data_IF_784077323759
#
_entry.id   IF_784077323759
#
_cell.length_a   1.000
_cell.length_b   1.000
_cell.length_c   1.000
_cell.angle_alpha   90.00
_cell.angle_beta   90.00
_cell.angle_gamma   90.00
#
_symmetry.space_group_name_H-M   'P 1'
#
loop_
_entity.id
_entity.type
_entity.pdbx_description
1 polymer ?
#
# COMPACT_ATOMS: atom_id res chain seq x y z
N UNK A 1 -9.76 -14.10 4.98
CA UNK A 1 -9.70 -13.85 3.61
C UNK A 1 -8.91 -12.57 3.44
N UNK A 2 -10.33 -11.01 3.48
CA UNK A 2 -10.26 -9.48 3.40
C UNK A 2 -9.21 -9.49 4.36
N UNK A 3 -8.45 -9.99 5.47
CA UNK A 3 -7.76 -9.11 6.12
C UNK A 3 -6.17 -9.19 5.17
N UNK A 4 -6.20 -11.41 4.17
CA UNK A 4 -5.12 -11.09 3.76
C UNK A 4 -5.25 -10.03 3.02
N UNK A 5 -5.88 -10.07 1.95
CA UNK A 5 -5.86 -8.63 0.68
C UNK A 5 -5.05 -7.88 1.38
N UNK A 6 -6.22 -7.04 2.55
CA UNK A 6 -5.13 -5.78 3.29
C UNK A 6 -3.65 -5.89 3.84
N UNK A 7 -3.44 -7.08 4.06
CA UNK A 7 -1.61 -7.41 4.79
C UNK A 7 -0.99 -7.50 2.94
N UNK A 8 -1.36 -8.59 2.17
CA UNK A 8 -0.50 -8.24 0.79
C UNK A 8 -0.77 -6.88 0.27
N UNK A 9 -1.66 -5.71 0.40
CA UNK A 9 -1.37 -4.62 -0.23
C UNK A 9 -0.49 -4.30 0.81
N UNK A 10 0.08 -3.45 2.26
CA UNK A 10 1.07 -3.38 2.36
C UNK A 10 2.09 -3.83 2.38
N UNK A 11 2.17 -5.01 2.03
CA UNK A 11 3.47 -5.54 1.75
C UNK A 11 3.98 -4.94 0.31
N UNK A 12 3.15 -5.27 -0.65
CA UNK A 12 3.26 -4.39 -2.22
C UNK A 12 4.27 -2.99 -1.71
N UNK A 13 3.21 -2.28 -0.79
CA UNK A 13 3.39 -0.87 -0.68
C UNK A 13 5.06 -1.05 -0.31
N UNK A 14 5.53 -2.06 1.07
CA UNK A 14 6.61 -1.40 1.44
C UNK A 14 7.99 -2.01 0.13
N UNK A 15 7.39 -2.96 -0.35
CA UNK A 15 8.54 -3.02 -1.55
C UNK A 15 8.51 -2.40 -2.61
N UNK A 16 7.71 -1.27 -3.09
CA UNK A 16 7.38 0.07 -3.89
C UNK A 16 8.69 0.82 -3.42
N UNK A 17 8.31 0.96 -1.68
CA UNK A 17 8.66 1.95 -1.04
C UNK A 17 10.31 1.92 -1.17
N UNK A 18 10.87 0.72 -0.91
CA UNK A 18 11.95 0.00 -1.02
C UNK A 18 12.65 0.57 -2.18
N UNK A 19 11.56 0.10 -3.66
CA UNK A 19 11.81 0.81 -5.21
C UNK A 19 12.78 2.35 -4.95
N UNK A 20 11.29 3.01 -4.55
CA UNK A 20 11.56 4.31 -4.35
C UNK A 20 12.56 4.76 -3.86
N UNK A 21 13.64 4.36 -2.44
CA UNK A 21 14.42 4.67 -1.98
C UNK A 21 15.65 4.07 -3.00
N UNK A 22 15.89 3.37 -3.80
CA UNK A 22 16.57 2.84 -5.06
C UNK A 22 16.56 3.85 -6.22
N UNK A 23 15.79 4.45 -6.60
CA UNK A 23 15.51 5.05 -7.64
C UNK A 23 16.47 6.80 -7.75
N UNK A 24 16.79 6.79 -8.96
CA UNK A 24 18.08 7.55 -9.40
C UNK A 24 17.60 8.93 -9.92
N UNK A 25 16.26 8.84 -10.02
CA UNK A 25 15.62 10.16 -10.43
C UNK A 25 14.55 10.58 -9.88
N UNK A 26 14.11 11.49 -9.23
CA UNK A 26 13.28 11.82 -8.54
C UNK A 26 11.23 11.71 -9.34
N UNK A 27 11.73 11.52 -10.60
CA UNK A 27 10.08 11.43 -11.40
C UNK A 27 9.49 10.43 -10.53
N UNK A 28 10.92 9.16 -10.64
CA UNK A 28 10.26 7.95 -10.55
C UNK A 28 9.93 7.75 -9.00
N UNK A 29 11.16 8.51 -8.64
CA UNK A 29 10.88 8.11 -6.81
C UNK A 29 8.99 8.58 -6.65
N UNK A 30 8.66 9.65 -6.90
CA UNK A 30 7.70 10.56 -6.98
C UNK A 30 6.54 9.32 -7.53
N UNK A 31 6.64 8.77 -8.67
CA UNK A 31 6.08 7.97 -9.34
C UNK A 31 5.17 6.48 -8.25
N UNK A 32 6.83 6.11 -7.53
CA UNK A 32 6.55 4.93 -6.70
C UNK A 32 5.99 5.18 -5.27
N UNK A 33 6.04 6.23 -4.69
CA UNK A 33 5.88 6.70 -3.74
C UNK A 33 4.28 7.01 -3.96
N UNK A 34 3.42 8.00 -4.95
CA UNK A 34 2.13 7.63 -4.99
C UNK A 34 1.95 6.32 -5.31
N UNK A 35 2.55 5.32 -6.08
CA UNK A 35 1.50 4.11 -5.76
C UNK A 35 2.06 3.15 -4.31
N UNK A 36 2.46 3.94 -3.82
CA UNK A 36 2.80 2.61 -1.99
C UNK A 36 1.73 3.52 -1.78
N UNK A 37 1.10 5.10 -1.41
CA UNK A 37 0.24 5.60 -0.82
C UNK A 37 -1.04 4.90 -1.44
N UNK A 38 -1.30 5.14 -2.28
CA UNK A 38 -2.56 3.96 -2.88
C UNK A 38 -2.75 2.84 -2.19
N UNK A 39 -1.31 1.80 -2.20
CA UNK A 39 -1.85 0.54 -1.84
C UNK A 39 -2.16 0.76 -0.19
N UNK A 40 -1.33 1.34 0.38
CA UNK A 40 -1.23 1.93 1.69
C UNK A 40 -3.03 1.94 2.51
N UNK A 41 -3.12 3.27 1.28
CA UNK A 41 -4.98 3.50 1.77
C UNK A 41 -6.16 2.72 1.48
N UNK A 42 -5.50 1.43 0.23
CA UNK A 42 -6.45 0.36 -0.23
C UNK A 42 -6.54 -0.45 1.20
N UNK A 43 -5.26 -0.61 1.72
CA UNK A 43 -4.98 -1.67 2.75
C UNK A 43 -6.10 -1.23 3.71
N UNK A 44 -5.88 0.09 4.29
CA UNK A 44 -6.82 0.56 5.24
C UNK A 44 -8.19 0.88 5.31
N UNK A 45 -8.95 0.98 3.63
CA UNK A 45 -9.86 1.01 3.30
C UNK A 45 -10.76 -0.69 3.57
N UNK A 46 -9.79 -1.79 3.15
CA UNK A 46 -10.31 -3.34 3.38
C UNK A 46 -10.65 -3.31 4.80
N UNK A 47 -9.72 -2.88 5.82
CA UNK A 47 -9.57 -3.22 7.51
C UNK A 47 -10.74 -2.32 7.48
N UNK A 48 -10.99 -1.04 7.37
CA UNK A 48 -12.09 -0.20 7.79
C UNK A 48 -13.60 -1.74 7.59
N UNK A 49 -14.00 -1.91 5.99
CA UNK A 49 -14.59 -2.40 5.90
C UNK A 49 -14.96 -3.82 6.74
N UNK A 50 -14.16 -4.49 7.09
CA UNK A 50 -13.74 -5.61 7.47
C UNK A 50 -14.32 -5.34 9.19
N UNK A 51 -13.58 -4.22 9.83
CA UNK A 51 -14.52 -3.80 11.19
C UNK A 51 -15.69 -3.92 11.32
N UNK A 52 -16.12 -2.77 9.88
CA UNK A 52 -17.43 -2.60 10.06
C UNK A 52 -18.26 -3.85 9.89
N UNK A 53 -18.00 -4.35 9.19
CA UNK A 53 -18.99 -5.91 8.99
C UNK A 53 -18.94 -6.93 10.59
N UNK A 54 -17.91 -6.81 11.46
CA UNK A 54 -17.85 -7.10 12.60
C UNK A 54 -18.76 -6.54 13.76
N UNK A 55 -19.52 -5.82 13.40
CA UNK A 55 -20.31 -5.08 14.29
C UNK A 55 -21.65 -5.28 13.97
#
# INVERSE_FOLDING_TARGET
>A
VKQQQAKSFREIAKLILNIAAEATSDSERDECLLLALFYEKSAHELEQRTRQRLH
#
